data_IF_369637616814
#
_entry.id   IF_369637616814
#
_cell.length_a   1.000
_cell.length_b   1.000
_cell.length_c   1.000
_cell.angle_alpha   90.00
_cell.angle_beta   90.00
_cell.angle_gamma   90.00
#
_symmetry.space_group_name_H-M   'P 1'
#
loop_
_entity.id
_entity.type
_entity.pdbx_description
1 polymer ?
#
# COMPACT_ATOMS: atom_id res chain seq x y z
N UNK A 1 -23.44 0.73 13.09
CA UNK A 1 -21.41 0.95 12.62
C UNK A 1 -20.29 1.95 12.57
N UNK A 2 -20.65 2.69 13.35
CA UNK A 2 -19.53 4.17 12.68
C UNK A 2 -18.97 4.14 13.94
N UNK A 3 -18.24 3.40 14.56
CA UNK A 3 -16.85 3.45 15.41
C UNK A 3 -15.85 3.37 14.61
N UNK A 4 -15.18 4.49 14.82
CA UNK A 4 -13.66 4.53 14.17
C UNK A 4 -12.45 3.37 14.58
N UNK A 5 -12.86 2.08 13.88
CA UNK A 5 -11.82 1.34 14.37
C UNK A 5 -10.44 1.75 13.50
N UNK A 6 -9.48 2.08 15.38
CA UNK A 6 -8.45 2.52 15.04
C UNK A 6 -7.05 1.47 14.17
N UNK A 7 -7.78 1.44 13.39
CA UNK A 7 -6.09 0.30 12.54
C UNK A 7 -5.12 1.17 11.84
N UNK A 8 -4.43 0.58 11.90
CA UNK A 8 -2.95 0.69 10.88
C UNK A 8 -3.56 1.29 9.49
N UNK A 9 -2.85 2.31 9.00
CA UNK A 9 -2.74 2.69 7.38
C UNK A 9 -1.45 1.59 6.87
N UNK A 10 -2.05 1.25 5.88
CA UNK A 10 -1.25 0.59 4.41
C UNK A 10 -0.69 1.01 3.81
N UNK A 11 0.66 1.51 3.69
CA UNK A 11 0.90 1.91 2.41
C UNK A 11 2.10 0.92 1.33
N UNK A 12 1.84 0.94 0.16
CA UNK A 12 2.74 0.36 -0.81
C UNK A 12 3.32 1.09 -1.94
N UNK A 13 4.41 1.46 -2.40
CA UNK A 13 4.71 2.71 -3.62
C UNK A 13 5.07 1.64 -4.51
N UNK A 14 4.53 1.46 -5.30
CA UNK A 14 4.40 0.21 -6.90
C UNK A 14 6.27 1.42 -7.39
N UNK A 15 6.45 0.26 -8.47
CA UNK A 15 7.61 1.05 -9.47
C UNK A 15 7.31 2.27 -10.13
N UNK A 16 8.66 3.59 -10.33
CA UNK A 16 8.35 4.62 -10.81
C UNK A 16 8.04 4.92 -11.90
N UNK A 17 6.53 5.23 -12.67
CA UNK A 17 6.59 5.47 -14.39
C UNK A 17 7.11 5.84 -14.86
N UNK A 18 7.96 5.71 -15.80
CA UNK A 18 8.63 6.39 -16.40
C UNK A 18 8.29 6.97 -17.79
N UNK A 19 8.27 8.51 -17.64
CA UNK A 19 7.85 8.95 -18.87
C UNK A 19 8.67 9.98 -19.36
N UNK A 20 9.41 9.90 -19.34
CA UNK A 20 10.93 10.70 -20.03
C UNK A 20 10.86 10.04 -21.12
N UNK A 21 11.10 11.08 -22.37
CA UNK A 21 11.01 10.67 -23.75
C UNK A 21 9.97 9.98 -24.41
N UNK A 22 8.34 9.93 -23.76
CA UNK A 22 7.82 9.07 -24.68
C UNK A 22 6.53 10.32 -24.66
N UNK A 23 6.95 11.24 -24.59
CA UNK A 23 6.40 13.04 -24.54
C UNK A 23 5.65 12.98 -26.48
N UNK A 24 5.63 11.84 -27.17
CA UNK A 24 5.05 11.99 -28.57
C UNK A 24 4.31 10.78 -28.57
N UNK A 25 4.70 9.69 -28.03
CA UNK A 25 3.46 8.36 -27.64
C UNK A 25 2.34 8.66 -26.58
N UNK A 26 2.42 9.35 -25.56
CA UNK A 26 1.18 9.77 -24.86
C UNK A 26 0.27 10.94 -25.98
N UNK A 27 0.81 11.32 -26.79
CA UNK A 27 -0.21 12.21 -27.26
C UNK A 27 -1.26 11.62 -28.24
N UNK A 28 -0.46 10.06 -28.44
CA UNK A 28 -1.60 8.97 -29.46
C UNK A 28 -2.41 8.44 -28.48
N UNK A 29 -3.97 8.59 -28.46
CA UNK A 29 -4.59 8.28 -27.12
C UNK A 29 -4.90 6.67 -27.42
N UNK A 30 -4.17 5.87 -28.47
CA UNK A 30 -4.49 4.06 -28.28
C UNK A 30 -3.08 4.28 -27.57
N UNK A 31 -1.94 4.42 -27.49
CA UNK A 31 -0.75 4.60 -26.79
C UNK A 31 -0.99 4.73 -25.28
N UNK A 32 -1.33 5.98 -25.44
CA UNK A 32 -1.71 6.78 -24.04
C UNK A 32 -2.78 5.59 -23.14
N UNK A 33 -3.93 5.24 -23.83
CA UNK A 33 -4.60 4.24 -22.82
C UNK A 33 -4.43 2.98 -23.09
N UNK A 34 -3.39 2.52 -23.90
CA UNK A 34 -2.70 1.32 -23.70
C UNK A 34 -1.78 1.89 -22.02
N UNK A 35 -0.86 2.31 -21.66
CA UNK A 35 -0.23 2.72 -20.74
C UNK A 35 -1.18 2.83 -19.07
N UNK A 36 -2.15 3.54 -19.88
CA UNK A 36 -3.25 3.36 -18.30
C UNK A 36 -3.86 2.42 -17.88
N UNK A 37 -4.28 1.40 -19.23
CA UNK A 37 -4.53 0.04 -18.60
C UNK A 37 -3.07 -0.75 -17.58
N UNK A 38 -1.91 -0.63 -18.56
CA UNK A 38 -0.62 -1.32 -17.38
C UNK A 38 -0.52 -0.68 -16.50
N UNK A 39 -0.63 0.16 -16.16
CA UNK A 39 -0.84 1.34 -15.06
C UNK A 39 -1.70 0.89 -13.93
N UNK A 40 -2.83 0.93 -14.50
CA UNK A 40 -3.70 0.47 -13.49
C UNK A 40 -3.74 -1.07 -12.99
N UNK A 41 -3.53 -1.70 -13.62
CA UNK A 41 -3.26 -3.50 -13.25
C UNK A 41 -2.21 -3.33 -12.30
N UNK A 42 -1.33 -2.69 -12.60
CA UNK A 42 -0.01 -2.40 -11.53
C UNK A 42 -0.69 -1.94 -10.05
N UNK A 43 -1.29 -0.66 -10.02
CA UNK A 43 -1.72 -0.62 -9.05
C UNK A 43 -3.06 -1.19 -7.96
N UNK A 44 -4.21 -1.60 -8.78
CA UNK A 44 -4.66 -2.99 -8.59
C UNK A 44 -3.82 -4.32 -7.73
N UNK A 45 -2.99 -4.45 -8.08
CA UNK A 45 -1.68 -5.85 -8.18
C UNK A 45 -1.10 -5.02 -6.59
N UNK A 46 -0.67 -3.98 -6.28
CA UNK A 46 -0.68 -3.28 -5.58
C UNK A 46 -1.64 -2.91 -4.18
N UNK A 47 -2.82 -2.89 -4.83
CA UNK A 47 -4.10 -2.94 -3.06
C UNK A 47 -4.35 -4.28 -3.21
N UNK A 48 -4.23 -5.07 -3.95
CA UNK A 48 -4.62 -6.56 -3.88
C UNK A 48 -3.37 -6.82 -2.43
N UNK A 49 -2.35 -6.81 -2.67
CA UNK A 49 -1.47 -7.02 -1.38
C UNK A 49 -1.11 -6.05 -0.74
N UNK A 50 -1.94 -5.45 -0.51
CA UNK A 50 -1.88 -4.56 0.48
C UNK A 50 -3.18 -4.83 1.47
N UNK A 51 -3.77 -5.24 0.90
CA UNK A 51 -5.37 -6.26 1.70
C UNK A 51 -4.83 -7.21 2.26
N UNK A 52 -3.99 -8.41 1.71
CA UNK A 52 -3.39 -9.82 1.91
C UNK A 52 -2.96 -8.83 2.86
N UNK A 53 -1.73 -8.40 2.89
CA UNK A 53 -0.71 -7.81 4.01
C UNK A 53 -1.70 -7.56 5.68
N UNK A 54 -2.76 -6.45 4.97
CA UNK A 54 -3.81 -6.07 6.10
C UNK A 54 -4.53 -7.23 6.75
N UNK A 55 -5.23 -8.19 5.79
CA UNK A 55 -5.16 -9.45 6.90
C UNK A 55 -4.53 -10.20 7.56
N UNK A 56 -3.11 -10.04 7.13
CA UNK A 56 -2.27 -11.61 7.92
C UNK A 56 -1.19 -10.51 9.03
N UNK A 57 -1.62 -9.28 8.88
CA UNK A 57 -1.09 -8.71 9.83
C UNK A 57 -1.33 -8.54 11.28
N UNK A 58 -0.33 -9.08 12.14
CA UNK A 58 -1.01 -9.91 13.53
C UNK A 58 -1.28 -8.43 14.84
N UNK A 59 -0.87 -7.62 14.12
CA UNK A 59 -0.60 -6.02 14.75
C UNK A 59 -2.08 -5.38 14.05
N UNK A 60 -2.50 -5.92 13.68
CA UNK A 60 -3.67 -5.09 13.22
C UNK A 60 -5.24 -4.16 14.25
N UNK A 61 -4.84 -5.25 15.23
CA UNK A 61 -5.93 -4.84 16.39
C UNK A 61 -4.76 -3.66 17.54
N UNK A 62 -5.63 -2.50 17.72
CA UNK A 62 -4.68 -2.32 18.93
C UNK A 62 -4.56 -2.88 20.33
N UNK A 63 -5.10 -3.61 20.86
CA UNK A 63 -4.92 -4.54 21.86
C UNK A 63 -3.47 -5.45 21.45
N UNK A 64 -2.95 -5.64 20.45
CA UNK A 64 -1.62 -6.88 20.18
C UNK A 64 -0.55 -5.17 20.17
N UNK A 65 -1.11 -3.84 19.28
CA UNK A 65 0.09 -3.23 19.94
C UNK A 65 0.26 -2.54 21.22
N UNK A 66 -0.55 -2.86 21.63
CA UNK A 66 -0.97 -2.10 22.98
C UNK A 66 0.27 -3.52 24.46
N UNK A 67 0.22 -4.60 24.15
CA UNK A 67 0.94 -5.28 24.67
C UNK A 67 2.40 -5.63 24.30
N UNK A 68 2.76 -5.02 22.45
CA UNK A 68 3.58 -4.92 21.86
C UNK A 68 4.94 -4.18 22.53
N UNK A 69 4.40 -3.00 22.84
CA UNK A 69 4.88 -1.52 23.44
C UNK A 69 5.41 -1.65 25.03
N UNK A 70 3.61 -2.49 25.93
CA UNK A 70 4.13 -2.73 26.91
C UNK A 70 5.13 -3.41 27.34
N UNK A 71 5.72 -4.67 26.19
CA UNK A 71 7.04 -5.36 26.13
C UNK A 71 8.44 -4.70 25.55
N UNK A 72 8.55 -4.44 24.98
CA UNK A 72 9.38 -3.48 23.97
C UNK A 72 9.60 -1.81 24.65
N UNK A 73 9.03 -1.11 25.10
CA UNK A 73 8.98 -0.17 25.53
C UNK A 73 7.96 0.98 24.66
N UNK A 74 7.36 1.95 25.76
CA UNK A 74 6.11 2.84 24.73
C UNK A 74 6.56 3.55 23.39
N UNK A 75 7.65 3.52 23.38
CA UNK A 75 8.12 4.59 22.35
C UNK A 75 8.61 3.76 21.15
N UNK A 76 8.07 2.39 21.28
CA UNK A 76 9.06 1.56 20.28
C UNK A 76 7.86 1.19 18.95
N UNK A 77 8.46 1.51 18.05
CA UNK A 77 7.63 1.28 17.18
C UNK A 77 6.96 -0.12 16.69
N UNK A 78 6.25 -0.81 16.69
CA UNK A 78 5.43 -2.09 16.01
C UNK A 78 5.83 -2.12 14.89
N UNK A 79 6.28 -3.70 14.41
CA UNK A 79 6.59 -4.09 13.15
C UNK A 79 6.06 -4.15 12.37
N UNK A 80 6.46 -3.63 10.86
CA UNK A 80 5.89 -3.90 9.75
C UNK A 80 5.93 -5.17 8.56
N UNK A 81 5.17 -5.00 7.57
CA UNK A 81 5.27 -6.15 6.55
C UNK A 81 6.67 -6.01 5.92
N UNK A 82 7.42 -6.76 5.66
CA UNK A 82 8.57 -6.70 4.51
C UNK A 82 8.26 -6.62 3.56
N UNK A 83 8.93 -5.14 2.83
CA UNK A 83 9.38 -5.19 1.24
C UNK A 83 9.65 -5.66 0.29
#
# INVERSE_FOLDING_TARGET
>A
DWYPRRGRFYYYFGKPIETKGRKQELRDKKKAHELYLEIKSEVENCLAYLKEKRENDPYRNILARLIYQATHGFTSQVPTFDL
#
